data_IF_270456512111
#
_entry.id   IF_270456512111
#
_cell.length_a   1.000
_cell.length_b   1.000
_cell.length_c   1.000
_cell.angle_alpha   90.00
_cell.angle_beta   90.00
_cell.angle_gamma   90.00
#
_symmetry.space_group_name_H-M   'P 1'
#
loop_
_entity.id
_entity.type
_entity.pdbx_description
1 polymer ?
#
# COMPACT_ATOMS: atom_id res chain seq x y z
N UNK A 1 -16.11 3.46 -8.60
CA UNK A 1 -14.81 4.12 -9.14
C UNK A 1 -13.59 2.74 -9.83
N UNK A 2 -13.27 1.45 -8.83
CA UNK A 2 -12.60 0.90 -9.36
C UNK A 2 -12.92 -0.35 -10.04
N UNK A 3 -14.58 -0.99 -10.05
CA UNK A 3 -15.03 -1.38 -10.68
C UNK A 3 -15.38 -0.74 -12.38
N UNK A 4 -15.37 0.81 -11.94
CA UNK A 4 -15.81 1.37 -13.73
C UNK A 4 -14.85 1.47 -14.47
N UNK A 5 -13.36 1.35 -13.72
CA UNK A 5 -12.14 1.21 -14.41
C UNK A 5 -11.93 0.42 -15.41
N UNK A 6 -11.73 -1.02 -14.17
CA UNK A 6 -12.39 -2.45 -14.90
C UNK A 6 -13.18 -2.97 -15.90
N UNK A 7 -14.20 -2.19 -15.72
CA UNK A 7 -15.43 -2.25 -17.05
C UNK A 7 -14.52 -1.40 -18.40
N UNK A 8 -13.92 -0.54 -18.13
CA UNK A 8 -13.70 0.37 -19.16
C UNK A 8 -12.63 -0.53 -19.76
N UNK A 9 -11.49 -1.15 -19.00
CA UNK A 9 -10.59 -2.08 -19.35
C UNK A 9 -10.04 -2.47 -18.57
N UNK A 10 -9.97 -3.97 -18.21
CA UNK A 10 -9.79 -5.37 -17.28
C UNK A 10 -7.82 -4.97 -17.45
N UNK A 11 -7.62 -4.65 -18.44
CA UNK A 11 -5.79 -4.65 -18.79
C UNK A 11 -5.21 -2.88 -17.42
N UNK A 12 -5.94 -2.28 -17.22
CA UNK A 12 -5.59 -1.24 -16.95
C UNK A 12 -5.03 -1.57 -15.09
N UNK A 13 -3.91 -1.47 -15.27
CA UNK A 13 -3.32 -1.61 -13.53
C UNK A 13 -3.90 -0.42 -12.42
N UNK A 14 -4.78 -1.08 -11.35
CA UNK A 14 -5.08 -0.33 -10.28
C UNK A 14 -5.05 -0.66 -8.97
N UNK A 15 -4.72 0.58 -8.08
CA UNK A 15 -4.53 0.04 -6.83
C UNK A 15 -5.71 0.68 -5.72
N UNK A 16 -5.51 -0.13 -4.51
CA UNK A 16 -6.88 0.30 -3.34
C UNK A 16 -6.32 1.34 -2.41
N UNK A 17 -6.88 2.27 -2.75
CA UNK A 17 -6.43 3.56 -1.60
C UNK A 17 -7.22 3.18 0.17
N UNK A 18 -6.15 3.15 0.94
CA UNK A 18 -6.81 3.14 2.56
C UNK A 18 -6.10 4.20 2.99
N UNK A 19 -6.96 5.19 4.11
CA UNK A 19 -6.36 5.84 5.27
C UNK A 19 -6.56 5.60 6.20
N UNK A 20 -7.91 4.84 6.79
CA UNK A 20 -7.71 4.74 8.32
C UNK A 20 -8.32 3.13 8.27
N UNK A 21 -8.00 2.51 9.47
CA UNK A 21 -8.66 1.18 9.83
C UNK A 21 -8.18 0.78 11.44
N UNK A 22 -9.43 0.57 12.12
CA UNK A 22 -9.37 0.32 13.59
C UNK A 22 -7.90 -1.09 13.66
N UNK A 23 -7.26 -1.12 15.28
CA UNK A 23 -6.09 -1.68 15.48
C UNK A 23 -6.33 -3.34 15.55
N UNK A 24 -5.50 -3.69 14.81
CA UNK A 24 -4.93 -5.12 15.05
C UNK A 24 -4.34 -5.84 13.63
N UNK A 25 -3.34 -6.39 13.59
CA UNK A 25 -2.53 -6.51 12.37
C UNK A 25 -2.83 -7.22 11.72
N UNK A 26 -3.08 -8.67 11.80
CA UNK A 26 -3.53 -9.46 11.54
C UNK A 26 -4.76 -9.79 10.56
N UNK A 27 -5.82 -9.73 11.06
CA UNK A 27 -7.18 -9.49 10.95
C UNK A 27 -6.64 -8.39 9.44
N UNK A 28 -6.31 -7.14 9.68
CA UNK A 28 -6.49 -5.99 8.56
C UNK A 28 -5.90 -6.53 7.08
N UNK A 29 -4.75 -7.35 7.35
CA UNK A 29 -3.82 -7.36 5.65
C UNK A 29 -4.83 -8.26 5.47
N UNK A 30 -5.25 -9.32 6.28
CA UNK A 30 -6.05 -9.79 4.81
C UNK A 30 -7.45 -9.24 4.41
N UNK A 31 -8.12 -8.32 5.21
CA UNK A 31 -8.99 -7.46 4.86
C UNK A 31 -8.75 -6.47 3.60
N UNK A 32 -7.38 -5.74 3.81
CA UNK A 32 -7.12 -5.36 2.73
C UNK A 32 -6.66 -6.08 1.39
N UNK A 33 -5.95 -7.43 1.40
CA UNK A 33 -6.14 -8.27 0.62
C UNK A 33 -7.03 -8.67 0.00
N UNK A 34 -8.36 -9.16 0.84
CA UNK A 34 -9.71 -9.61 0.25
C UNK A 34 -10.81 -8.51 -0.76
N UNK A 35 -10.34 -7.12 0.20
CA UNK A 35 -10.89 -5.99 -0.61
C UNK A 35 -10.29 -5.73 -1.75
N UNK A 36 -8.80 -5.46 -2.06
CA UNK A 36 -8.22 -5.34 -3.83
C UNK A 36 -8.72 -6.35 -4.31
N UNK A 37 -8.44 -8.10 -4.07
CA UNK A 37 -8.90 -8.99 -4.78
C UNK A 37 -9.96 -8.80 -5.56
N UNK A 38 -11.62 -8.21 -4.45
CA UNK A 38 -12.79 -8.38 -4.85
C UNK A 38 -12.82 -7.13 -6.14
N UNK A 39 -12.53 -6.03 -5.86
CA UNK A 39 -12.01 -5.23 -7.06
C UNK A 39 -10.81 -5.50 -8.35
N UNK A 40 -10.37 -6.26 -8.47
CA UNK A 40 -9.29 -6.59 -8.85
C UNK A 40 -7.98 -5.81 -9.37
N UNK A 41 -7.86 -5.06 -7.88
CA UNK A 41 -6.63 -4.24 -8.11
C UNK A 41 -5.49 -4.56 -7.50
N UNK A 42 -4.56 -4.94 -8.67
CA UNK A 42 -2.86 -5.77 -8.25
C UNK A 42 -1.93 -4.77 -6.91
N UNK A 43 -2.41 -4.17 -6.53
CA UNK A 43 -1.53 -3.09 -5.69
C UNK A 43 -2.94 -2.54 -4.34
N UNK A 44 -1.64 -2.39 -3.27
CA UNK A 44 -2.23 -1.95 -2.06
C UNK A 44 -1.84 -0.90 -1.37
N UNK A 45 -2.43 0.40 -1.32
CA UNK A 45 -1.72 2.11 -0.99
C UNK A 45 -2.00 1.91 0.50
N UNK A 46 -1.57 2.45 1.35
CA UNK A 46 -1.68 2.37 3.11
C UNK A 46 -1.53 4.33 3.42
N UNK A 47 -2.04 4.41 4.04
CA UNK A 47 -1.91 5.73 4.96
C UNK A 47 -0.03 4.89 5.91
N UNK A 48 0.54 5.85 5.80
CA UNK A 48 1.83 4.75 6.49
C UNK A 48 1.95 4.66 7.85
N UNK A 49 0.95 5.61 8.29
CA UNK A 49 0.58 5.26 9.51
C UNK A 49 0.40 3.63 10.19
N UNK A 50 -0.49 3.22 9.17
CA UNK A 50 -0.88 1.67 9.17
C UNK A 50 0.07 0.54 8.84
N UNK A 51 1.32 0.77 8.45
CA UNK A 51 2.61 -0.32 7.61
C UNK A 51 3.21 -0.75 9.10
N UNK A 52 2.99 -1.41 8.94
CA UNK A 52 3.80 -2.57 10.31
C UNK A 52 4.53 -3.20 9.73
N UNK A 53 5.21 -3.91 10.04
CA UNK A 53 6.51 -5.44 9.66
C UNK A 53 5.77 -6.76 9.42
N UNK A 54 4.64 -6.59 10.46
CA UNK A 54 4.06 -7.71 9.88
C UNK A 54 3.09 -7.69 9.29
N UNK A 55 1.87 -6.65 8.62
CA UNK A 55 0.95 -6.28 8.02
C UNK A 55 2.06 -6.08 6.58
N UNK A 56 2.95 -5.48 6.48
CA UNK A 56 4.06 -5.44 5.13
C UNK A 56 3.71 -6.58 4.83
N UNK A 57 4.40 -7.43 5.43
CA UNK A 57 5.20 -9.49 4.93
C UNK A 57 3.74 -9.99 4.60
N UNK A 58 2.96 -9.91 5.36
CA UNK A 58 1.88 -10.74 4.77
C UNK A 58 0.69 -10.29 3.86
N UNK A 59 0.62 -8.56 3.53
CA UNK A 59 0.29 -8.23 2.54
C UNK A 59 1.34 -9.03 0.78
N UNK A 60 2.80 -8.70 1.19
CA UNK A 60 3.89 -9.03 0.47
C UNK A 60 4.05 -10.49 -0.21
N UNK A 61 3.58 -11.44 0.91
CA UNK A 61 3.73 -12.97 0.55
C UNK A 61 2.59 -13.59 -0.35
N UNK A 62 1.67 -12.81 -0.40
CA UNK A 62 0.34 -13.27 -1.03
C UNK A 62 0.32 -12.38 -2.34
N UNK A 63 1.47 -11.57 -2.70
CA UNK A 63 2.16 -11.06 -4.18
C UNK A 63 1.51 -9.66 -4.63
N UNK A 64 0.70 -9.15 -3.71
CA UNK A 64 0.10 -7.65 -3.56
C UNK A 64 1.52 -6.54 -3.20
N UNK A 65 1.74 -5.43 -4.52
CA UNK A 65 2.55 -4.80 -4.35
C UNK A 65 1.42 -3.55 -3.51
N UNK A 66 2.96 -3.40 -2.22
CA UNK A 66 2.31 -2.09 -0.91
C UNK A 66 3.11 -0.40 -1.61
N UNK A 67 2.52 0.45 -1.20
CA UNK A 67 2.98 1.32 -1.53
C UNK A 67 2.16 2.05 -0.20
N UNK A 68 2.71 3.37 0.69
CA UNK A 68 2.90 3.97 1.54
C UNK A 68 2.57 5.61 1.37
N UNK A 69 1.56 6.47 1.72
CA UNK A 69 1.35 8.04 1.58
C UNK A 69 0.93 8.23 2.98
N UNK A 70 1.16 9.84 2.86
CA UNK A 70 2.12 10.80 2.81
C UNK A 70 3.43 10.42 3.18
N UNK A 71 4.64 10.05 2.60
CA UNK A 71 5.75 10.45 3.87
C UNK A 71 6.25 11.24 3.61
N UNK A 72 6.79 12.30 4.83
CA UNK A 72 7.83 13.29 4.59
C UNK A 72 9.09 13.28 5.35
N UNK A 73 9.13 12.35 6.19
CA UNK A 73 10.32 11.96 7.66
C UNK A 73 11.06 11.43 6.80
N UNK A 74 12.03 11.20 6.57
CA UNK A 74 13.44 10.22 5.63
C UNK A 74 13.32 9.16 6.76
N UNK A 75 13.90 8.77 7.87
CA UNK A 75 13.74 7.75 8.69
C UNK A 75 12.31 6.88 8.83
N UNK A 76 11.43 7.52 8.59
CA UNK A 76 10.18 6.87 7.77
C UNK A 76 10.02 6.41 6.99
N UNK A 77 10.65 7.03 5.94
CA UNK A 77 11.25 6.06 4.52
C UNK A 77 11.85 4.94 4.31
N UNK A 78 12.93 5.33 5.08
CA UNK A 78 13.73 3.72 5.40
C UNK A 78 13.18 2.71 5.84
N UNK A 79 12.65 3.29 7.39
CA UNK A 79 11.44 2.31 7.54
C UNK A 79 11.14 1.14 6.52
N UNK A 80 9.82 1.98 5.53
CA UNK A 80 9.55 1.64 5.19
C UNK A 80 9.75 0.57 4.17
N UNK A 81 10.84 1.11 3.44
CA UNK A 81 11.70 0.41 2.34
C UNK A 81 12.30 -0.55 3.19
N UNK A 82 12.72 -1.00 4.31
CA UNK A 82 12.95 -2.09 5.16
C UNK A 82 11.78 -2.66 5.00
N UNK A 83 10.98 -2.27 5.21
CA UNK A 83 9.72 -3.36 4.93
C UNK A 83 9.32 -4.35 3.58
N UNK A 84 9.88 -3.41 2.59
CA UNK A 84 9.40 -4.03 1.39
C UNK A 84 8.53 -3.02 0.80
N UNK A 85 8.12 -2.44 0.99
CA UNK A 85 7.14 -1.27 0.20
C UNK A 85 7.65 -0.89 -0.91
N UNK A 86 7.53 -0.99 -1.62
CA UNK A 86 7.64 -0.91 -3.58
C UNK A 86 7.35 0.71 -3.98
N UNK A 87 6.34 1.37 -3.24
CA UNK A 87 6.10 2.75 -3.44
C UNK A 87 5.79 3.69 -2.14
N UNK A 88 6.25 4.78 -2.69
CA UNK A 88 6.44 5.79 -1.44
C UNK A 88 6.05 7.08 -2.01
N UNK A 89 4.98 7.91 -1.55
CA UNK A 89 3.83 8.83 -2.28
C UNK A 89 4.66 9.95 -1.14
N UNK A 90 5.11 11.28 -1.72
CA UNK A 90 6.27 12.21 -0.27
C UNK A 90 5.70 13.74 -0.84
N UNK A 91 5.59 14.63 -0.65
CA UNK A 91 5.80 15.71 -0.78
C UNK A 91 6.92 16.23 -0.95
N UNK A 92 8.30 15.24 -0.69
CA UNK A 92 9.92 16.04 -0.41
C UNK A 92 9.92 14.90 -1.44
N UNK A 93 9.95 14.96 -2.70
CA UNK A 93 10.40 13.77 -3.62
C UNK A 93 12.15 14.03 -3.68
N UNK A 94 12.86 15.38 -3.13
CA UNK A 94 14.13 15.34 -2.59
C UNK A 94 14.64 14.45 -1.65
N UNK A 95 14.02 14.51 -0.63
CA UNK A 95 14.44 13.76 0.23
C UNK A 95 14.42 11.90 -0.24
N UNK A 96 13.06 11.63 -0.83
CA UNK A 96 12.81 10.54 -1.33
C UNK A 96 14.15 9.67 -2.20
N UNK A 97 14.45 11.06 -2.98
CA UNK A 97 15.75 10.31 -3.64
C UNK A 97 16.88 9.89 -2.80
N UNK A 98 17.14 10.54 -1.52
CA UNK A 98 18.45 9.68 -1.15
C UNK A 98 17.95 8.65 0.20
N UNK A 99 17.37 7.83 -0.39
CA UNK A 99 16.95 6.49 0.57
C UNK A 99 17.00 5.33 -0.94
#
# INVERSE_FOLDING_TARGET
VLDEIRRIGSSIPTGLLIGESPEDEIPQAMRFIRMAAEVGAGMISLNHNLVRPRLAYEIRRRGFGLWAWTVDEIDRMRELAQMGVVGITSNKPDLLNQI
#
